data_IF_106255600913
#
_entry.id   IF_106255600913
#
_cell.length_a   1.000
_cell.length_b   1.000
_cell.length_c   1.000
_cell.angle_alpha   90.00
_cell.angle_beta   90.00
_cell.angle_gamma   90.00
#
_symmetry.space_group_name_H-M   'P 1'
#
loop_
_entity.id
_entity.type
_entity.pdbx_description
1 polymer ?
#
# COMPACT_ATOMS: atom_id res chain seq x y z
N UNK A 1 40.55 58.25 -10.80
CA UNK A 1 41.05 57.73 -12.10
C UNK A 1 41.40 56.17 -11.42
N UNK A 2 39.94 55.35 -11.61
CA UNK A 2 40.47 53.52 -11.14
C UNK A 2 39.21 53.06 -12.29
N UNK A 3 39.96 52.31 -12.83
CA UNK A 3 39.50 51.60 -14.28
C UNK A 3 38.49 50.11 -14.18
N UNK A 4 37.54 50.56 -14.06
CA UNK A 4 36.84 49.31 -13.93
C UNK A 4 36.07 48.37 -15.28
N UNK A 5 37.21 47.40 -15.23
CA UNK A 5 37.01 46.46 -16.26
C UNK A 5 35.82 45.47 -15.76
N UNK A 6 34.85 45.86 -17.07
CA UNK A 6 33.52 45.09 -17.53
C UNK A 6 34.09 43.95 -18.28
N UNK A 7 33.70 42.46 -17.19
CA UNK A 7 34.43 40.95 -17.59
C UNK A 7 32.53 40.70 -18.53
N UNK A 8 32.55 40.47 -19.05
CA UNK A 8 31.09 39.95 -19.95
C UNK A 8 31.92 38.48 -20.38
N UNK A 9 31.18 37.83 -19.40
CA UNK A 9 31.67 36.45 -20.00
C UNK A 9 30.53 35.58 -20.01
N UNK A 10 29.51 35.39 -21.52
CA UNK A 10 28.54 34.40 -21.50
C UNK A 10 28.76 32.66 -20.90
N UNK A 11 27.84 32.63 -20.07
CA UNK A 11 27.52 31.00 -19.37
C UNK A 11 26.51 30.41 -20.56
N UNK A 12 27.38 30.24 -21.34
CA UNK A 12 26.78 28.89 -22.32
C UNK A 12 26.19 27.73 -21.04
N UNK A 13 24.74 27.41 -21.66
CA UNK A 13 23.45 26.23 -20.59
C UNK A 13 24.47 24.96 -21.18
N UNK A 14 24.52 23.99 -20.14
CA UNK A 14 25.12 22.10 -20.14
C UNK A 14 24.15 21.77 -21.18
N UNK A 15 24.66 21.55 -22.37
CA UNK A 15 24.18 20.72 -23.54
C UNK A 15 23.41 19.30 -22.74
N UNK A 16 21.93 19.21 -22.86
CA UNK A 16 21.76 18.33 -22.64
C UNK A 16 21.50 17.13 -23.82
N UNK A 17 22.48 15.89 -23.87
CA UNK A 17 21.61 15.00 -24.76
C UNK A 17 20.29 14.70 -25.43
N UNK A 18 19.71 15.36 -25.97
CA UNK A 18 18.24 14.85 -26.51
C UNK A 18 17.66 13.63 -26.94
N UNK A 19 17.26 12.71 -25.45
CA UNK A 19 16.71 11.72 -26.69
C UNK A 19 15.75 12.41 -27.97
N UNK A 20 15.40 11.07 -28.51
CA UNK A 20 14.37 11.19 -29.81
C UNK A 20 13.04 10.82 -28.95
N UNK A 21 12.07 11.41 -30.31
CA UNK A 21 10.61 11.86 -29.31
C UNK A 21 9.86 10.50 -29.61
N UNK A 22 9.34 10.00 -28.74
CA UNK A 22 8.37 8.55 -28.75
C UNK A 22 7.30 9.12 -30.04
N UNK A 23 7.20 7.91 -30.58
CA UNK A 23 6.18 8.00 -31.85
C UNK A 23 4.63 7.81 -31.36
N UNK A 24 4.03 8.79 -32.09
CA UNK A 24 2.47 8.67 -31.45
C UNK A 24 1.65 7.88 -31.88
N UNK A 25 0.80 7.29 -30.62
CA UNK A 25 -0.37 6.08 -30.62
C UNK A 25 -1.00 6.14 -30.88
N UNK A 26 -1.65 6.99 -32.30
CA UNK A 26 -3.10 6.59 -32.71
C UNK A 26 -3.33 6.18 -33.99
N UNK A 27 -4.27 5.25 -33.58
CA UNK A 27 -4.72 4.15 -34.86
C UNK A 27 -3.92 3.85 -35.89
N UNK A 28 -3.99 2.60 -36.23
CA UNK A 28 -3.97 1.43 -37.49
C UNK A 28 -4.35 0.22 -36.99
N UNK A 29 -5.82 -0.01 -37.09
CA UNK A 29 -6.09 -1.45 -37.05
C UNK A 29 -5.92 -1.79 -38.27
N UNK A 30 -4.87 -2.41 -38.01
CA UNK A 30 -4.52 -3.64 -38.67
C UNK A 30 -4.78 -4.83 -38.46
N UNK A 31 -6.03 -5.63 -38.76
CA UNK A 31 -6.47 -6.87 -38.60
C UNK A 31 -5.32 -7.81 -39.33
N UNK A 32 -4.60 -8.67 -38.42
CA UNK A 32 -3.78 -9.34 -39.12
C UNK A 32 -4.17 -10.88 -39.26
N UNK A 33 -4.83 -10.98 -39.95
CA UNK A 33 -5.51 -12.17 -40.48
C UNK A 33 -4.56 -12.94 -40.73
N UNK A 34 -4.63 -14.37 -40.10
CA UNK A 34 -3.45 -15.37 -40.55
C UNK A 34 -3.96 -16.20 -41.72
N UNK A 35 -3.33 -15.61 -42.89
CA UNK A 35 -3.44 -16.18 -43.96
C UNK A 35 -2.28 -17.29 -44.19
N UNK A 36 -3.62 -18.31 -44.85
CA UNK A 36 -3.10 -20.09 -45.01
C UNK A 36 -1.83 -19.17 -46.15
N UNK A 37 -0.80 -20.69 -46.04
CA UNK A 37 0.39 -20.57 -47.32
C UNK A 37 -0.25 -21.21 -48.97
N UNK A 38 0.11 -20.59 -49.98
CA UNK A 38 -1.11 -21.15 -51.05
C UNK A 38 -0.98 -22.56 -51.63
N UNK A 39 -1.47 -23.57 -51.06
CA UNK A 39 -1.95 -25.01 -51.28
C UNK A 39 -0.97 -25.13 -53.28
N UNK A 40 -0.14 -25.41 -53.22
CA UNK A 40 0.64 -25.98 -54.20
C UNK A 40 0.14 -27.87 -54.73
N UNK A 41 -1.06 -27.95 -55.53
CA UNK A 41 -1.02 -29.43 -55.64
C UNK A 41 0.33 -30.23 -56.37
N UNK A 42 1.06 -30.79 -55.61
CA UNK A 42 2.33 -31.98 -55.99
C UNK A 42 1.72 -33.13 -55.85
N UNK A 43 1.94 -34.20 -56.88
CA UNK A 43 1.49 -35.44 -56.97
C UNK A 43 1.71 -36.63 -55.89
N UNK A 44 0.44 -37.00 -55.91
CA UNK A 44 0.70 -38.49 -54.93
C UNK A 44 1.59 -39.48 -55.10
N UNK A 45 2.55 -39.33 -54.43
CA UNK A 45 3.92 -40.43 -54.57
C UNK A 45 3.20 -41.10 -52.95
N UNK A 46 3.02 -42.61 -53.14
CA UNK A 46 2.52 -43.54 -52.35
C UNK A 46 3.28 -43.35 -51.24
N UNK A 47 2.40 -42.98 -50.19
CA UNK A 47 2.94 -43.24 -48.70
C UNK A 47 3.91 -44.31 -47.81
N UNK A 48 5.57 -44.14 -47.90
CA UNK A 48 5.76 -44.98 -47.27
C UNK A 48 6.31 -44.37 -45.88
N UNK A 49 6.04 -45.06 -44.78
CA UNK A 49 5.75 -45.50 -43.08
C UNK A 49 5.56 -43.47 -42.64
N UNK A 50 4.18 -43.56 -41.95
CA UNK A 50 4.18 -42.56 -41.13
C UNK A 50 5.36 -42.84 -40.09
N UNK A 51 6.17 -42.38 -40.24
CA UNK A 51 7.27 -42.15 -38.93
C UNK A 51 6.72 -40.76 -37.66
N UNK A 52 6.07 -41.05 -36.60
CA UNK A 52 6.08 -39.49 -35.70
C UNK A 52 6.44 -38.72 -36.23
N UNK A 53 5.27 -37.59 -37.02
CA UNK A 53 5.61 -36.76 -37.02
C UNK A 53 5.07 -36.16 -36.00
N UNK A 54 5.65 -36.05 -34.57
CA UNK A 54 5.08 -34.97 -33.59
C UNK A 54 4.63 -34.00 -33.97
N UNK A 55 3.47 -33.31 -33.75
CA UNK A 55 2.97 -31.90 -33.66
C UNK A 55 4.24 -30.91 -33.24
N UNK A 56 5.09 -30.21 -34.54
CA UNK A 56 5.83 -28.81 -34.25
C UNK A 56 5.20 -28.13 -32.61
N UNK A 57 5.53 -28.47 -32.02
CA UNK A 57 5.50 -28.24 -30.32
C UNK A 57 6.07 -26.81 -30.45
N UNK A 58 5.68 -25.47 -30.69
CA UNK A 58 6.58 -24.55 -30.44
C UNK A 58 6.67 -23.67 -29.54
N UNK A 59 6.26 -24.42 -28.18
CA UNK A 59 6.94 -24.38 -27.10
C UNK A 59 8.14 -24.41 -26.79
N UNK A 60 8.90 -25.28 -27.34
CA UNK A 60 10.37 -25.52 -26.60
C UNK A 60 11.29 -25.07 -25.89
N UNK A 61 11.94 -24.02 -27.04
CA UNK A 61 13.03 -23.03 -25.90
C UNK A 61 12.55 -22.31 -24.73
N UNK A 62 11.27 -21.87 -24.80
CA UNK A 62 11.18 -21.09 -23.54
C UNK A 62 9.88 -22.05 -22.09
N UNK A 63 9.74 -23.18 -22.93
CA UNK A 63 8.72 -23.32 -22.00
C UNK A 63 9.74 -23.78 -20.56
N UNK A 64 10.61 -25.22 -20.83
CA UNK A 64 11.28 -25.28 -20.13
C UNK A 64 12.02 -23.96 -18.84
N UNK A 65 12.55 -22.70 -19.64
CA UNK A 65 12.80 -21.68 -18.81
C UNK A 65 11.94 -21.34 -18.05
N UNK A 66 10.35 -21.29 -18.69
CA UNK A 66 9.21 -20.95 -18.22
C UNK A 66 8.96 -21.41 -16.50
N UNK A 67 8.98 -23.34 -17.19
CA UNK A 67 9.05 -24.07 -15.80
C UNK A 67 10.04 -23.81 -14.43
N UNK A 68 11.27 -24.00 -15.11
CA UNK A 68 12.47 -23.22 -14.31
C UNK A 68 12.08 -22.08 -13.38
N UNK A 69 11.96 -20.98 -14.00
CA UNK A 69 11.70 -20.28 -13.23
C UNK A 69 10.60 -19.72 -12.25
N UNK A 70 8.97 -20.34 -12.98
CA UNK A 70 7.96 -20.72 -11.64
C UNK A 70 8.45 -21.88 -10.91
N UNK A 71 9.29 -22.63 -10.75
CA UNK A 71 9.76 -23.59 -9.56
C UNK A 71 10.72 -22.50 -8.44
N UNK A 72 11.28 -21.93 -9.53
CA UNK A 72 12.51 -20.95 -8.42
C UNK A 72 11.53 -19.90 -8.20
N UNK A 73 10.49 -19.34 -8.41
CA UNK A 73 9.54 -18.25 -7.57
C UNK A 73 8.66 -18.94 -6.70
N UNK A 74 7.91 -20.04 -6.72
CA UNK A 74 7.29 -20.76 -5.90
C UNK A 74 8.14 -21.29 -4.85
N UNK A 75 9.67 -21.76 -4.83
CA UNK A 75 10.88 -22.53 -3.61
C UNK A 75 11.20 -20.77 -3.10
N UNK A 76 11.16 -19.93 -3.59
CA UNK A 76 12.06 -18.32 -3.20
C UNK A 76 11.13 -17.41 -2.56
N UNK A 77 9.62 -17.38 -2.58
CA UNK A 77 8.55 -16.30 -2.81
C UNK A 77 7.31 -16.90 -2.08
N UNK A 78 7.39 -16.69 -0.35
CA UNK A 78 6.89 -17.28 0.66
C UNK A 78 5.17 -16.41 0.47
N UNK A 79 4.77 -15.52 -0.36
CA UNK A 79 3.53 -14.98 0.41
C UNK A 79 2.80 -15.70 -1.23
N UNK A 80 3.36 -16.14 -1.84
CA UNK A 80 2.56 -17.16 -2.42
C UNK A 80 1.94 -18.69 -1.56
N UNK A 81 2.89 -18.84 -0.30
CA UNK A 81 2.24 -20.12 0.55
C UNK A 81 0.89 -20.10 0.67
N UNK A 82 0.56 -20.80 0.88
CA UNK A 82 -1.46 -21.03 1.34
C UNK A 82 -1.34 -19.96 2.92
N UNK A 83 -0.20 -20.71 4.05
CA UNK A 83 -0.42 -19.79 4.93
C UNK A 83 -0.38 -18.32 4.86
N UNK A 84 0.01 -17.94 3.97
CA UNK A 84 0.95 -16.25 3.65
C UNK A 84 -0.50 -16.00 3.37
N UNK A 85 -1.22 -16.49 2.28
CA UNK A 85 -2.42 -16.04 1.69
C UNK A 85 -4.00 -16.05 3.04
N UNK A 86 -3.61 -17.44 3.58
CA UNK A 86 -4.98 -17.75 4.63
C UNK A 86 -4.43 -16.02 6.01
N UNK A 87 -3.10 -15.37 6.06
CA UNK A 87 -2.83 -14.80 7.01
C UNK A 87 -3.42 -13.13 6.11
N UNK A 88 -2.93 -12.98 4.96
CA UNK A 88 -3.55 -11.55 3.61
C UNK A 88 -4.77 -11.99 4.37
N UNK A 89 -5.68 -12.75 3.81
CA UNK A 89 -6.98 -12.49 3.49
C UNK A 89 -7.42 -12.45 5.11
N UNK A 90 -6.92 -12.92 6.11
CA UNK A 90 -7.04 -12.73 7.45
C UNK A 90 -7.27 -11.15 7.69
N UNK A 91 -6.05 -10.58 6.79
CA UNK A 91 -5.87 -9.15 7.24
C UNK A 91 -6.70 -7.81 6.82
N UNK A 92 -6.84 -8.31 5.52
CA UNK A 92 -8.09 -8.03 4.64
C UNK A 92 -9.35 -7.80 5.19
N UNK A 93 -9.81 -8.82 5.55
CA UNK A 93 -11.04 -9.05 6.19
C UNK A 93 -11.20 -8.27 7.44
N UNK A 94 -10.53 -8.06 8.61
CA UNK A 94 -10.24 -7.65 9.71
C UNK A 94 -10.00 -6.00 9.71
N UNK A 95 -9.05 -5.83 8.81
CA UNK A 95 -8.07 -4.51 8.95
C UNK A 95 -8.52 -3.61 7.83
N UNK A 96 -9.16 -4.34 6.75
CA UNK A 96 -9.31 -3.75 5.33
C UNK A 96 -10.67 -2.28 5.58
N UNK A 97 -11.50 -3.00 6.58
CA UNK A 97 -12.52 -1.76 7.13
C UNK A 97 -12.28 -1.17 7.95
N UNK A 98 -11.40 -1.70 9.03
CA UNK A 98 -11.14 -0.84 10.62
C UNK A 98 -10.63 0.54 10.42
N UNK A 99 -11.35 1.54 11.06
CA UNK A 99 -10.62 2.72 11.44
C UNK A 99 -10.52 3.07 12.83
N UNK A 100 -9.04 3.05 12.96
CA UNK A 100 -8.90 2.58 14.63
C UNK A 100 -9.32 4.13 15.68
N UNK A 101 -9.66 5.58 14.90
CA UNK A 101 -10.61 6.13 15.71
C UNK A 101 -10.97 6.76 14.60
N UNK A 102 -12.43 7.31 14.70
CA UNK A 102 -13.15 8.41 14.13
C UNK A 102 -13.69 9.27 14.55
N UNK A 103 -13.11 10.15 14.60
CA UNK A 103 -13.18 11.20 15.26
C UNK A 103 -14.68 12.05 14.68
N UNK A 104 -15.00 11.73 13.68
CA UNK A 104 -16.85 12.27 13.60
C UNK A 104 -17.71 12.27 14.37
N UNK A 105 -17.51 10.87 14.90
CA UNK A 105 -18.70 10.61 15.71
C UNK A 105 -18.83 11.31 17.06
N UNK A 106 -18.09 12.23 17.60
CA UNK A 106 -17.57 12.88 18.60
C UNK A 106 -18.68 13.96 18.32
N UNK A 107 -18.94 14.73 17.63
CA UNK A 107 -19.53 15.23 16.85
C UNK A 107 -21.22 14.94 17.38
N UNK A 108 -21.82 13.92 17.66
CA UNK A 108 -22.76 13.15 18.14
C UNK A 108 -22.96 13.51 19.45
N UNK A 109 -21.83 13.80 20.19
CA UNK A 109 -21.81 13.92 21.63
C UNK A 109 -21.91 15.29 22.15
N UNK A 110 -21.80 16.02 21.05
CA UNK A 110 -22.39 17.61 21.31
C UNK A 110 -20.64 18.47 21.75
N UNK A 111 -20.89 19.80 22.12
CA UNK A 111 -20.06 20.50 22.37
C UNK A 111 -18.68 20.04 23.70
N UNK A 112 -17.62 20.02 23.64
CA UNK A 112 -16.87 19.32 24.06
C UNK A 112 -15.47 19.63 24.90
N UNK A 113 -14.36 19.67 25.74
CA UNK A 113 -13.76 20.15 26.03
C UNK A 113 -12.48 19.80 25.42
N UNK A 114 -11.09 20.42 25.20
CA UNK A 114 -10.06 19.55 24.39
C UNK A 114 -9.78 18.31 25.13
N UNK A 115 -9.70 18.88 26.60
CA UNK A 115 -9.19 17.35 27.20
C UNK A 115 -10.19 16.16 26.86
N UNK A 116 -11.56 16.33 26.65
CA UNK A 116 -12.17 15.38 26.62
C UNK A 116 -12.25 14.56 25.21
N UNK A 117 -11.76 15.40 24.18
CA UNK A 117 -11.68 14.90 22.76
C UNK A 117 -10.22 13.71 23.12
N UNK A 118 -9.14 14.55 23.78
CA UNK A 118 -7.71 13.89 24.07
C UNK A 118 -8.41 12.29 24.38
N UNK A 119 -8.94 12.56 25.65
CA UNK A 119 -9.07 11.28 26.92
C UNK A 119 -9.85 10.40 25.69
N UNK A 120 -10.60 10.57 24.86
CA UNK A 120 -11.77 9.51 24.28
C UNK A 120 -10.99 9.18 22.76
N UNK A 121 -10.26 9.70 22.39
CA UNK A 121 -8.86 9.67 21.25
C UNK A 121 -8.21 8.58 21.52
N UNK A 122 -7.84 8.45 23.13
CA UNK A 122 -7.01 7.63 23.60
C UNK A 122 -7.69 6.42 24.00
N UNK A 123 -8.52 6.42 24.52
CA UNK A 123 -9.59 5.18 24.85
C UNK A 123 -10.18 4.29 23.34
N UNK A 124 -10.23 5.23 22.68
CA UNK A 124 -11.49 4.50 21.43
C UNK A 124 -10.02 3.80 20.78
N UNK A 125 -8.14 4.23 20.86
CA UNK A 125 -7.37 4.31 20.06
C UNK A 125 -6.82 2.33 21.13
N UNK A 126 -6.79 2.66 22.08
CA UNK A 126 -6.91 1.48 23.50
C UNK A 126 -7.55 0.30 23.17
N UNK A 127 -8.72 0.58 22.87
CA UNK A 127 -9.83 -0.32 22.72
C UNK A 127 -9.70 -1.12 21.50
N UNK A 128 -9.75 -0.01 20.14
CA UNK A 128 -9.13 -1.06 18.58
C UNK A 128 -7.89 -1.71 19.36
N UNK A 129 -6.98 -1.26 19.97
CA UNK A 129 -6.08 -2.01 20.12
C UNK A 129 -6.05 -3.58 20.74
N UNK A 130 -6.66 -3.13 21.81
CA UNK A 130 -6.94 -4.26 22.69
C UNK A 130 -8.38 -5.58 22.00
N UNK A 131 -9.01 -5.25 20.66
CA UNK A 131 -9.61 -5.77 19.93
C UNK A 131 -8.41 -6.62 19.03
N UNK A 132 -7.27 -6.04 19.00
CA UNK A 132 -6.46 -6.94 17.51
C UNK A 132 -5.48 -7.67 18.43
N UNK A 133 -5.76 -7.27 19.80
CA UNK A 133 -4.20 -8.25 20.15
C UNK A 133 -5.29 -9.41 20.89
N UNK A 134 -6.53 -9.21 21.29
CA UNK A 134 -6.98 -10.33 21.73
C UNK A 134 -8.29 -11.55 20.86
N UNK A 135 -8.45 -10.55 19.81
CA UNK A 135 -9.25 -10.92 18.87
C UNK A 135 -8.35 -11.91 17.82
N UNK A 136 -7.77 -11.03 17.37
CA UNK A 136 -6.85 -10.84 15.31
C UNK A 136 -5.78 -11.52 15.92
N UNK A 137 -4.65 -11.08 16.46
CA UNK A 137 -3.25 -11.65 16.81
C UNK A 137 -3.47 -13.16 17.09
N UNK A 138 -4.35 -13.74 17.78
CA UNK A 138 -4.09 -14.79 18.15
C UNK A 138 -4.73 -15.78 17.30
N UNK A 139 -5.36 -14.92 16.11
CA UNK A 139 -6.19 -15.96 15.08
C UNK A 139 -4.70 -16.26 13.93
N UNK A 140 -4.35 -15.10 14.03
CA UNK A 140 -3.25 -14.62 12.94
C UNK A 140 -1.97 -15.79 13.58
N UNK A 141 -1.35 -16.11 14.63
CA UNK A 141 -0.80 -17.43 15.38
C UNK A 141 -1.24 -18.71 15.39
N UNK A 142 -2.46 -18.82 15.57
CA UNK A 142 -3.02 -20.05 15.00
C UNK A 142 -2.69 -20.77 13.86
N UNK A 143 -2.35 -19.92 12.70
CA UNK A 143 -2.17 -20.74 11.10
C UNK A 143 -1.10 -21.14 11.44
N UNK A 144 0.39 -20.71 12.75
CA UNK A 144 1.44 -20.86 11.99
C UNK A 144 1.97 -22.18 13.55
N UNK A 145 0.48 -22.67 14.11
CA UNK A 145 1.13 -23.50 15.53
C UNK A 145 1.12 -25.17 14.95
N UNK A 146 0.64 -25.54 14.20
CA UNK A 146 0.69 -26.70 13.40
C UNK A 146 1.90 -26.69 12.74
N UNK A 147 2.58 -27.86 13.36
CA UNK A 147 3.90 -27.86 12.51
C UNK A 147 4.20 -28.60 11.92
N UNK A 148 3.40 -29.34 11.39
CA UNK A 148 3.00 -30.44 10.30
C UNK A 148 2.73 -29.86 9.21
N UNK A 149 2.34 -28.40 8.70
CA UNK A 149 2.02 -27.79 7.74
C UNK A 149 2.84 -27.08 7.03
N UNK A 150 4.00 -27.18 7.81
CA UNK A 150 5.43 -26.74 7.28
C UNK A 150 6.24 -27.57 6.81
N UNK A 151 6.39 -28.92 7.08
CA UNK A 151 7.19 -30.06 6.81
C UNK A 151 8.00 -29.67 5.66
N UNK A 152 7.28 -28.86 4.33
CA UNK A 152 7.98 -28.99 3.05
C UNK A 152 8.98 -27.40 3.05
N UNK A 153 9.17 -27.07 3.70
CA UNK A 153 9.55 -25.95 3.53
C UNK A 153 11.38 -25.94 4.52
N UNK A 154 12.20 -25.89 3.69
CA UNK A 154 13.31 -26.45 4.11
C UNK A 154 14.09 -25.41 5.70
N UNK A 155 14.87 -26.38 6.33
CA UNK A 155 14.86 -25.75 7.55
C UNK A 155 15.79 -23.83 7.47
N UNK A 156 16.57 -24.48 6.44
CA UNK A 156 17.60 -22.89 6.31
C UNK A 156 16.31 -21.73 5.31
N UNK A 157 15.58 -22.08 5.20
CA UNK A 157 14.69 -20.91 4.67
C UNK A 157 13.22 -20.92 5.52
N UNK A 158 13.59 -21.24 7.01
CA UNK A 158 12.50 -20.91 8.07
C UNK A 158 12.36 -19.66 8.42
N UNK A 159 13.33 -19.04 8.93
CA UNK A 159 13.81 -17.61 8.92
C UNK A 159 13.21 -16.69 8.14
N UNK A 160 13.28 -16.87 6.90
CA UNK A 160 12.83 -16.23 5.39
C UNK A 160 11.80 -16.03 5.62
N UNK A 161 10.91 -17.07 5.54
CA UNK A 161 9.52 -17.46 5.48
C UNK A 161 8.94 -16.77 6.72
N UNK A 162 9.33 -16.98 8.20
CA UNK A 162 8.71 -15.70 8.95
C UNK A 162 9.09 -14.08 9.17
N UNK A 163 10.04 -14.08 8.43
CA UNK A 163 10.04 -12.66 7.64
C UNK A 163 9.31 -12.30 7.06
N UNK A 164 9.10 -13.04 5.87
CA UNK A 164 8.10 -12.35 4.74
C UNK A 164 6.42 -12.32 5.39
N UNK A 165 6.40 -13.47 6.90
CA UNK A 165 4.92 -13.31 7.17
C UNK A 165 5.09 -11.76 8.08
N UNK A 166 5.79 -11.76 8.74
CA UNK A 166 6.43 -10.25 9.53
C UNK A 166 6.41 -9.16 8.55
N UNK A 167 6.76 -9.14 7.59
CA UNK A 167 6.85 -7.89 6.64
C UNK A 167 5.36 -7.75 6.15
N UNK A 168 5.03 -9.19 5.83
CA UNK A 168 3.35 -8.80 5.23
C UNK A 168 2.56 -7.99 6.32
N UNK A 169 2.63 -8.92 7.44
CA UNK A 169 1.51 -8.17 8.85
C UNK A 169 2.23 -6.56 8.76
N UNK A 170 3.17 -6.10 9.10
CA UNK A 170 3.59 -4.53 9.57
C UNK A 170 3.50 -4.03 7.71
N UNK A 171 3.05 -4.19 6.85
CA UNK A 171 2.34 -3.81 5.71
C UNK A 171 0.98 -3.26 6.07
N UNK A 172 0.36 -4.37 6.45
CA UNK A 172 -1.12 -4.26 6.60
C UNK A 172 -1.48 -3.47 7.43
N UNK A 173 -0.73 -3.40 8.83
CA UNK A 173 -0.75 -2.50 10.01
C UNK A 173 -0.93 -0.99 9.35
N UNK A 174 0.61 -0.70 8.93
CA UNK A 174 0.83 0.31 8.64
C UNK A 174 0.01 1.13 7.08
N UNK A 175 -0.50 0.19 6.41
CA UNK A 175 -1.89 0.85 5.60
C UNK A 175 -2.99 0.68 6.52
N UNK A 176 -3.44 0.04 7.48
CA UNK A 176 -4.56 0.53 8.80
C UNK A 176 -4.16 2.32 9.03
N UNK A 177 -2.94 2.66 9.75
CA UNK A 177 -2.50 3.96 10.46
C UNK A 177 -2.70 4.78 9.07
N UNK A 178 -2.14 4.55 8.18
CA UNK A 178 -2.05 5.94 6.97
C UNK A 178 -3.70 6.10 6.74
N UNK A 179 -4.52 5.03 6.30
CA UNK A 179 -6.14 5.43 6.20
C UNK A 179 -6.35 5.74 7.58
N UNK A 180 -6.18 5.42 8.55
CA UNK A 180 -6.98 6.16 9.95
C UNK A 180 -6.30 7.66 9.69
N UNK A 181 -5.19 7.96 9.53
CA UNK A 181 -4.78 9.59 9.34
C UNK A 181 -5.27 9.85 7.95
N UNK A 182 -5.80 9.51 7.31
CA UNK A 182 -6.32 9.89 6.17
C UNK A 182 -7.91 10.08 6.34
N UNK A 183 -8.37 9.22 7.01
CA UNK A 183 -9.61 9.37 7.26
C UNK A 183 -9.99 10.54 8.55
N UNK A 184 -8.96 10.84 9.35
CA UNK A 184 -8.50 12.01 10.36
C UNK A 184 -8.47 13.36 9.24
N UNK A 185 -7.79 13.53 8.14
CA UNK A 185 -7.22 14.33 7.45
C UNK A 185 -8.43 14.90 6.58
N UNK A 186 -9.08 14.15 6.08
CA UNK A 186 -10.17 14.27 5.12
C UNK A 186 -11.39 15.18 5.95
N UNK A 187 -11.69 14.80 7.53
CA UNK A 187 -12.45 15.99 8.05
C UNK A 187 -12.18 17.41 7.88
N UNK A 188 -10.91 17.71 7.64
CA UNK A 188 -10.67 19.25 7.58
C UNK A 188 -10.90 20.14 5.86
N UNK A 189 -11.24 18.89 5.02
CA UNK A 189 -11.61 19.34 3.85
C UNK A 189 -12.80 20.29 4.17
N UNK A 190 -13.10 21.22 3.11
CA UNK A 190 -13.97 22.49 3.38
C UNK A 190 -15.39 21.79 2.70
N UNK A 191 -15.59 20.65 2.09
CA UNK A 191 -16.91 20.03 2.12
C UNK A 191 -17.53 19.43 3.60
N UNK A 192 -16.26 18.63 4.25
CA UNK A 192 -16.24 17.59 5.74
C UNK A 192 -16.67 18.90 6.57
N UNK A 193 -16.78 20.42 6.56
CA UNK A 193 -16.81 21.28 7.64
C UNK A 193 -18.13 20.43 8.73
N UNK A 194 -19.07 19.53 8.42
CA UNK A 194 -20.06 19.45 9.15
C UNK A 194 -19.74 18.16 9.89
N UNK A 195 -18.42 17.04 9.96
CA UNK A 195 -18.01 16.87 10.26
C UNK A 195 -17.06 16.74 11.55
N UNK A 196 -16.26 17.91 11.40
CA UNK A 196 -15.76 18.25 12.77
C UNK A 196 -16.35 18.22 13.79
N UNK A 197 -15.71 17.78 15.18
CA UNK A 197 -16.18 18.08 16.57
C UNK A 197 -16.48 19.58 16.58
N UNK A 198 -17.12 19.83 17.55
CA UNK A 198 -17.62 21.03 18.40
C UNK A 198 -16.67 20.98 19.64
N UNK A 199 -15.45 22.05 19.36
CA UNK A 199 -15.04 22.09 20.36
C UNK A 199 -15.29 23.53 21.50
N UNK A 200 -15.60 23.84 22.55
CA UNK A 200 -15.37 24.43 23.65
C UNK A 200 -14.42 25.76 23.67
N UNK A 201 -14.65 26.71 23.34
CA UNK A 201 -14.01 27.99 23.66
C UNK A 201 -14.58 29.29 24.04
N UNK A 202 -13.93 29.84 25.12
CA UNK A 202 -14.87 31.23 25.63
C UNK A 202 -13.70 32.08 25.13
N UNK A 203 -14.68 33.15 25.09
CA UNK A 203 -14.08 34.39 24.81
C UNK A 203 -13.70 35.28 26.06
N UNK A 204 -12.67 35.69 26.51
CA UNK A 204 -12.56 36.21 27.94
C UNK A 204 -11.67 37.76 27.96
N UNK A 205 -11.74 38.40 29.14
CA UNK A 205 -11.43 39.50 29.07
C UNK A 205 -10.16 39.56 29.89
N UNK A 206 -8.79 39.75 29.77
CA UNK A 206 -7.60 39.71 30.73
C UNK A 206 -6.81 40.50 30.17
N UNK A 207 -5.88 40.96 31.44
CA UNK A 207 -5.19 41.87 31.04
C UNK A 207 -5.48 42.87 30.19
N UNK A 208 -6.88 43.42 30.13
CA UNK A 208 -6.53 44.49 29.02
C UNK A 208 -7.07 43.93 28.05
N UNK A 209 -7.30 42.73 27.36
CA UNK A 209 -7.50 42.05 26.09
C UNK A 209 -8.59 41.11 25.83
N UNK A 210 -9.06 41.04 24.79
CA UNK A 210 -9.81 39.95 24.16
C UNK A 210 -9.11 38.91 23.79
N UNK A 211 -9.33 37.56 24.28
CA UNK A 211 -8.33 36.32 24.05
C UNK A 211 -9.81 35.27 24.39
N UNK A 212 -9.05 34.51 23.66
CA UNK A 212 -9.67 32.98 23.68
C UNK A 212 -9.32 31.62 24.86
N UNK A 213 -9.92 31.49 25.29
CA UNK A 213 -9.54 30.25 26.54
C UNK A 213 -10.22 28.83 26.03
N UNK A 214 -9.78 28.24 26.01
CA UNK A 214 -8.15 27.65 25.67
C UNK A 214 -7.56 28.29 24.77
N UNK A 215 -6.52 28.86 24.87
CA UNK A 215 -5.58 29.59 23.20
C UNK A 215 -5.81 28.94 22.17
N UNK A 216 -5.14 29.35 21.07
CA UNK A 216 -5.55 28.49 19.76
C UNK A 216 -4.42 27.85 19.78
N UNK A 217 -3.53 28.33 20.33
CA UNK A 217 -1.74 26.92 20.58
C UNK A 217 -2.51 25.91 20.98
N UNK A 218 -3.81 25.48 21.91
CA UNK A 218 -4.20 24.35 22.45
C UNK A 218 -5.28 23.74 21.82
N UNK A 219 -5.81 24.52 20.87
CA UNK A 219 -6.32 23.97 19.86
C UNK A 219 -5.58 23.14 18.91
N UNK A 220 -4.68 23.65 18.26
CA UNK A 220 -3.39 23.24 17.39
C UNK A 220 -2.38 22.19 18.07
N UNK A 221 -2.54 22.42 19.30
CA UNK A 221 -1.68 20.92 19.77
C UNK A 221 -2.64 19.86 20.32
N UNK A 222 -3.98 20.03 20.26
CA UNK A 222 -5.06 18.51 20.53
C UNK A 222 -5.27 18.42 18.93
N UNK A 223 -4.95 19.08 18.13
CA UNK A 223 -5.33 18.81 16.50
C UNK A 223 -4.24 17.43 16.43
N UNK A 224 -3.04 18.22 16.28
CA UNK A 224 -1.53 17.43 16.29
C UNK A 224 -1.24 16.01 17.39
N UNK A 225 -1.98 16.43 18.10
CA UNK A 225 -2.22 15.33 19.29
C UNK A 225 -2.63 13.76 18.79
N UNK A 226 -4.26 13.92 18.21
CA UNK A 226 -4.64 13.23 17.32
C UNK A 226 -3.84 12.19 16.30
N UNK A 227 -3.11 13.21 15.30
CA UNK A 227 -2.06 12.25 14.49
C UNK A 227 -0.97 11.53 15.24
N UNK A 228 -0.41 12.22 16.08
CA UNK A 228 0.56 11.63 17.46
C UNK A 228 0.14 10.39 17.66
N UNK A 229 -1.11 10.65 19.01
CA UNK A 229 -1.81 9.07 19.21
C UNK A 229 -1.95 8.21 18.46
N UNK A 230 -2.07 8.70 16.98
CA UNK A 230 -2.57 7.52 16.09
C UNK A 230 -1.27 7.11 15.52
N UNK A 231 -0.42 7.58 15.52
CA UNK A 231 1.30 7.39 15.13
C UNK A 231 1.66 6.12 16.47
N UNK A 232 1.75 6.82 17.12
CA UNK A 232 1.75 5.90 18.61
C UNK A 232 1.44 4.16 18.72
N UNK A 233 -0.02 4.29 18.94
CA UNK A 233 -0.67 2.88 18.62
C UNK A 233 0.10 1.99 17.81
N UNK A 234 0.08 0.95 18.26
CA UNK A 234 0.58 -0.61 18.07
C UNK A 234 1.85 -0.43 17.51
N UNK A 235 2.74 0.29 18.46
CA UNK A 235 4.22 0.07 18.48
C UNK A 235 4.62 0.20 19.78
N UNK A 236 3.69 -0.20 20.65
CA UNK A 236 3.99 -0.77 22.24
C UNK A 236 4.30 -2.58 22.19
#
# INVERSE_FOLDING_TARGET
MTSVKNYTKGRGSPQRDLLPPLPDIRESKEETILVLPPIHKQHIVPVTSYSNSRGLDYSQPWHDSYLDNRRNIQSNLFCLHPSHQTVLQMCQATLGNMILVDVRQYRLVGPMDFESLKNNVILDLEKAEEKLMHGWHPGVINIFTEKDSFADIPTGKMESFYNSVSTLISNQLKDLLVRTIDSYTSIFEPENHLHLPILKMELIFDEEKMQFYPPVSDLEETVLFVVTQICKTMQQ
#
